data_IF_666228723407
#
_entry.id   IF_666228723407
#
_cell.length_a   1.000
_cell.length_b   1.000
_cell.length_c   1.000
_cell.angle_alpha   90.00
_cell.angle_beta   90.00
_cell.angle_gamma   90.00
#
_symmetry.space_group_name_H-M   'P 1'
#
loop_
_entity.id
_entity.type
_entity.pdbx_description
1 polymer ?
#
# COMPACT_ATOMS: atom_id res chain seq x y z
N UNK A 1 19.14 -20.42 -2.38
CA UNK A 1 19.66 -20.99 -1.15
C UNK A 1 17.98 -21.22 -1.04
N UNK A 2 17.87 -22.14 -0.26
CA UNK A 2 16.28 -22.69 0.34
C UNK A 2 15.69 -22.22 1.12
N UNK A 3 14.57 -21.91 1.70
CA UNK A 3 13.41 -21.43 2.29
C UNK A 3 14.22 -21.74 3.55
N UNK A 4 14.13 -23.16 4.44
CA UNK A 4 14.66 -23.38 5.29
C UNK A 4 16.39 -22.73 5.33
N UNK A 5 17.43 -22.56 4.74
CA UNK A 5 18.20 -22.29 5.09
C UNK A 5 18.27 -20.94 5.04
N UNK A 6 17.72 -19.90 4.47
CA UNK A 6 17.69 -19.01 4.50
C UNK A 6 16.71 -18.58 6.03
N UNK A 7 16.18 -19.11 6.48
CA UNK A 7 15.39 -18.78 7.78
C UNK A 7 16.34 -19.26 9.00
N UNK A 8 17.77 -20.33 8.46
CA UNK A 8 18.38 -20.61 9.84
C UNK A 8 19.17 -19.24 10.00
N UNK A 9 20.13 -18.78 8.79
CA UNK A 9 20.92 -17.96 8.57
C UNK A 9 19.96 -16.69 9.52
N UNK A 10 18.77 -16.12 9.20
CA UNK A 10 18.36 -14.52 9.41
C UNK A 10 18.48 -14.78 10.92
N UNK A 11 17.78 -15.78 11.27
CA UNK A 11 17.55 -16.18 12.91
C UNK A 11 18.94 -15.74 13.62
N UNK A 12 20.37 -16.39 13.21
CA UNK A 12 21.16 -16.18 13.62
C UNK A 12 21.88 -14.36 13.03
N UNK A 13 21.19 -13.70 12.94
CA UNK A 13 21.58 -12.44 12.46
C UNK A 13 21.32 -11.61 13.46
N UNK A 14 21.96 -10.64 14.24
CA UNK A 14 21.97 -9.41 15.20
C UNK A 14 21.19 -8.40 14.81
N UNK A 15 20.13 -7.87 14.90
CA UNK A 15 19.39 -6.48 14.89
C UNK A 15 20.29 -5.56 14.91
N UNK A 16 21.43 -5.13 15.41
CA UNK A 16 22.40 -3.80 15.66
C UNK A 16 23.44 -3.82 14.92
N UNK A 17 24.16 -5.38 14.18
CA UNK A 17 25.41 -4.78 13.59
C UNK A 17 25.77 -5.86 12.62
N UNK A 18 25.72 -5.46 11.08
CA UNK A 18 26.12 -6.27 10.33
C UNK A 18 27.52 -6.05 10.25
N UNK A 19 28.66 -5.15 10.29
CA UNK A 19 30.02 -4.94 10.20
C UNK A 19 30.46 -6.52 11.28
N UNK A 20 29.85 -6.58 12.35
CA UNK A 20 30.50 -7.29 13.42
C UNK A 20 30.34 -9.05 12.77
N UNK A 21 29.35 -9.26 12.07
CA UNK A 21 29.19 -10.72 11.49
C UNK A 21 30.13 -10.69 10.28
N UNK A 22 30.89 -10.27 9.63
CA UNK A 22 31.47 -10.30 8.41
C UNK A 22 30.32 -10.23 7.18
N UNK A 23 29.10 -10.02 7.17
CA UNK A 23 28.20 -10.13 6.09
C UNK A 23 28.98 -9.84 4.88
N UNK A 24 29.88 -10.10 3.70
CA UNK A 24 30.67 -10.09 2.96
C UNK A 24 29.75 -9.15 1.67
N UNK A 25 28.42 -9.75 1.59
CA UNK A 25 27.56 -9.70 0.54
C UNK A 25 26.01 -9.41 1.31
N UNK A 26 25.85 -8.71 1.94
CA UNK A 26 24.24 -8.25 2.48
C UNK A 26 23.43 -8.46 1.18
N UNK A 27 23.81 -7.35 0.01
CA UNK A 27 22.88 -7.51 -1.39
C UNK A 27 22.73 -8.79 -2.06
N UNK A 28 23.53 -9.57 -1.92
CA UNK A 28 23.09 -11.29 -2.22
C UNK A 28 22.09 -12.17 -1.36
N UNK A 29 22.25 -11.62 0.41
CA UNK A 29 21.41 -12.11 1.05
C UNK A 29 20.11 -11.51 0.45
N UNK A 30 19.92 -10.21 0.48
CA UNK A 30 18.71 -9.34 -0.14
C UNK A 30 17.67 -10.07 -1.53
N UNK A 31 18.80 -10.60 -2.39
CA UNK A 31 18.37 -11.16 -3.23
C UNK A 31 17.25 -12.53 -3.33
N UNK A 32 18.32 -13.28 -1.93
CA UNK A 32 17.55 -14.77 -1.65
C UNK A 32 16.37 -14.35 -1.06
N UNK A 33 16.18 -13.09 0.19
CA UNK A 33 15.26 -12.96 0.94
C UNK A 33 14.28 -12.69 -0.33
N UNK A 34 14.36 -11.28 -1.17
CA UNK A 34 13.09 -10.97 -2.67
C UNK A 34 12.47 -12.79 -3.10
N UNK A 35 13.54 -13.32 -3.47
CA UNK A 35 13.35 -14.70 -3.82
C UNK A 35 12.07 -15.65 -2.97
N UNK A 36 11.65 -15.36 -1.68
CA UNK A 36 11.59 -15.66 -0.44
C UNK A 36 9.92 -15.05 0.01
N UNK A 37 9.69 -13.82 -0.37
CA UNK A 37 9.03 -12.91 0.14
C UNK A 37 7.87 -13.21 0.19
N UNK A 38 7.13 -13.99 -0.75
CA UNK A 38 6.05 -14.57 -0.61
C UNK A 38 5.12 -16.24 0.27
N UNK A 39 6.96 -16.50 1.10
CA UNK A 39 6.93 -17.49 2.04
C UNK A 39 5.37 -17.50 2.70
N UNK A 40 4.91 -18.83 2.91
CA UNK A 40 3.93 -19.56 3.39
C UNK A 40 3.93 -19.62 4.87
N UNK A 41 4.83 -19.53 5.38
CA UNK A 41 5.66 -19.12 6.97
C UNK A 41 5.98 -17.84 6.88
N UNK A 42 4.76 -17.44 8.50
CA UNK A 42 4.79 -16.01 8.79
C UNK A 42 6.07 -15.76 9.57
N UNK A 43 7.03 -16.27 9.87
CA UNK A 43 8.30 -15.86 10.37
C UNK A 43 9.17 -15.92 9.74
N UNK A 44 9.21 -16.79 8.50
CA UNK A 44 9.61 -16.57 7.69
C UNK A 44 10.15 -15.25 6.76
N UNK A 45 8.45 -14.72 6.63
CA UNK A 45 8.02 -13.84 5.82
C UNK A 45 8.37 -12.63 6.38
N UNK A 46 7.25 -12.48 7.24
CA UNK A 46 7.13 -11.33 8.60
C UNK A 46 7.78 -10.74 9.26
N UNK A 47 8.47 -11.86 9.89
CA UNK A 47 9.23 -11.53 11.03
C UNK A 47 10.98 -11.31 10.51
N UNK A 48 11.44 -11.89 9.96
CA UNK A 48 12.96 -12.34 9.07
C UNK A 48 12.73 -11.32 8.15
N UNK A 49 12.53 -11.32 6.56
CA UNK A 49 12.64 -11.38 5.62
C UNK A 49 12.49 -9.66 5.21
N UNK A 50 11.11 -9.42 5.83
CA UNK A 50 10.54 -8.06 5.57
C UNK A 50 10.94 -7.15 6.57
N UNK A 51 11.04 -7.75 8.12
CA UNK A 51 11.54 -7.13 8.91
C UNK A 51 13.09 -6.49 8.48
N UNK A 52 14.10 -7.50 8.43
CA UNK A 52 15.15 -7.28 8.08
C UNK A 52 15.47 -6.40 6.89
N UNK A 53 14.91 -6.73 5.85
CA UNK A 53 14.92 -5.44 4.85
C UNK A 53 14.68 -4.06 5.16
N UNK A 54 13.39 -4.11 5.89
CA UNK A 54 13.40 -2.83 6.40
C UNK A 54 14.30 -2.03 7.40
N UNK A 55 14.63 -2.93 8.64
CA UNK A 55 16.00 -2.41 8.78
C UNK A 55 17.16 -2.25 8.25
N UNK A 56 17.85 -2.97 7.40
CA UNK A 56 18.70 -2.81 6.39
C UNK A 56 18.89 -1.73 5.44
N UNK A 57 17.35 -1.41 4.79
CA UNK A 57 17.34 -0.14 4.53
C UNK A 57 16.97 1.31 4.74
N UNK A 58 16.95 1.55 6.02
CA UNK A 58 16.31 2.12 7.06
C UNK A 58 18.10 2.08 7.93
N UNK A 59 19.18 1.53 7.84
CA UNK A 59 20.67 1.69 8.38
C UNK A 59 21.26 2.13 7.20
N UNK A 60 20.93 1.95 5.38
CA UNK A 60 21.61 2.46 4.84
C UNK A 60 22.70 1.65 4.23
N UNK A 61 22.19 -0.05 4.09
CA UNK A 61 23.38 -0.81 4.11
C UNK A 61 23.08 -0.97 2.21
N UNK A 62 22.31 -0.62 1.61
CA UNK A 62 22.51 -0.84 0.92
C UNK A 62 22.84 0.87 -0.09
N UNK A 63 23.50 0.74 -1.54
CA UNK A 63 23.67 1.67 -2.65
C UNK A 63 22.39 2.09 -3.13
N UNK A 64 22.22 2.96 -3.99
CA UNK A 64 21.48 3.69 -4.90
C UNK A 64 20.99 2.82 -5.67
N UNK A 65 22.05 2.29 -6.33
CA UNK A 65 21.71 1.10 -7.62
C UNK A 65 21.05 0.12 -6.78
N UNK A 66 21.54 -0.42 -5.91
CA UNK A 66 20.91 -1.99 -5.21
C UNK A 66 19.45 -1.64 -4.95
N UNK A 67 19.52 -0.36 -3.96
CA UNK A 67 18.17 -0.12 -3.94
C UNK A 67 17.03 0.23 -5.04
N UNK A 68 17.44 0.91 -6.25
CA UNK A 68 16.99 0.34 -7.22
C UNK A 68 17.00 -0.62 -8.03
N UNK A 69 17.44 -1.77 -7.79
CA UNK A 69 17.60 -2.54 -8.49
C UNK A 69 16.56 -3.51 -7.65
N UNK A 70 16.48 -3.61 -6.72
CA UNK A 70 15.81 -4.13 -5.29
C UNK A 70 14.01 -3.42 -5.81
N UNK A 71 14.02 -2.52 -5.44
CA UNK A 71 12.69 -1.58 -6.10
C UNK A 71 11.94 -2.69 -7.53
N UNK A 72 13.21 -2.22 -8.52
CA UNK A 72 12.85 -2.74 -9.95
C UNK A 72 12.12 -4.33 -9.58
N UNK A 73 12.94 -5.04 -8.89
CA UNK A 73 12.62 -6.49 -8.72
C UNK A 73 11.07 -6.68 -8.04
N UNK A 74 11.19 -5.97 -7.00
CA UNK A 74 9.74 -5.58 -6.19
C UNK A 74 8.33 -6.17 -7.08
N UNK A 75 8.30 -5.27 -8.08
CA UNK A 75 7.55 -4.45 -8.84
C UNK A 75 7.74 -5.68 -10.28
N UNK A 76 8.31 -6.43 -10.22
CA UNK A 76 8.26 -7.33 -11.44
C UNK A 76 7.05 -7.92 -11.61
N UNK A 77 6.82 -8.95 -12.95
CA UNK A 77 6.24 -9.92 -13.15
C UNK A 77 6.02 -11.02 -12.34
N UNK A 78 6.60 -11.64 -11.60
CA UNK A 78 7.22 -12.95 -10.47
C UNK A 78 7.13 -12.09 -9.14
N UNK A 79 6.93 -10.97 -8.72
CA UNK A 79 6.85 -10.06 -7.44
C UNK A 79 5.51 -9.91 -7.64
N UNK A 80 5.35 -8.12 -7.64
CA UNK A 80 4.15 -7.30 -7.79
C UNK A 80 3.08 -8.05 -8.30
N UNK A 81 3.25 -8.54 -9.78
CA UNK A 81 2.09 -9.12 -10.63
C UNK A 81 1.88 -10.50 -10.17
N UNK A 82 3.08 -11.07 -9.69
CA UNK A 82 2.74 -12.54 -9.17
C UNK A 82 1.37 -13.30 -9.29
N UNK A 83 0.82 -13.34 -10.73
CA UNK A 83 -0.46 -14.50 -11.20
C UNK A 83 -1.42 -13.16 -10.10
N UNK A 84 -1.46 -11.83 -10.57
CA UNK A 84 -2.62 -10.60 -10.28
C UNK A 84 -3.67 -11.65 -10.48
N UNK A 85 -4.69 -11.37 -10.10
CA UNK A 85 -5.94 -11.06 -9.75
C UNK A 85 -6.04 -12.47 -8.86
N UNK A 86 -5.40 -13.72 -9.12
CA UNK A 86 -5.98 -14.91 -8.21
C UNK A 86 -6.27 -14.54 -7.07
N UNK A 87 -7.32 -15.70 -6.33
CA UNK A 87 -7.67 -15.24 -5.09
C UNK A 87 -7.53 -16.60 -4.49
N UNK A 88 -7.27 -16.23 -2.77
CA UNK A 88 -7.67 -17.36 -1.96
C UNK A 88 -6.46 -18.18 -1.84
N UNK A 89 -5.32 -18.12 -2.50
CA UNK A 89 -4.07 -19.05 -2.66
C UNK A 89 -2.94 -18.33 -2.08
N UNK A 90 -1.36 -18.72 -2.20
CA UNK A 90 -0.82 -18.31 -1.61
C UNK A 90 -0.35 -17.37 -1.81
N UNK A 91 -0.55 -17.09 -3.66
CA UNK A 91 0.55 -16.04 -4.26
C UNK A 91 0.08 -14.33 -3.57
N UNK A 92 -1.02 -14.55 -3.01
CA UNK A 92 -1.30 -12.88 -2.25
C UNK A 92 -0.13 -13.08 -1.57
N UNK A 93 0.94 -13.72 -0.99
CA UNK A 93 1.56 -13.07 -0.04
C UNK A 93 3.13 -12.72 -1.09
N UNK A 94 3.39 -12.88 -1.91
CA UNK A 94 4.10 -12.72 -2.75
C UNK A 94 4.36 -11.07 -3.55
N UNK A 95 2.64 -10.64 -4.16
CA UNK A 95 2.28 -9.99 -3.80
C UNK A 95 2.40 -8.63 -3.21
N UNK A 96 1.53 -8.92 -2.09
CA UNK A 96 1.30 -7.77 -0.92
C UNK A 96 2.96 -7.63 0.20
N UNK A 97 3.86 -8.36 -0.07
CA UNK A 97 4.79 -8.16 0.84
C UNK A 97 5.76 -7.28 -0.33
N UNK A 98 5.30 -8.18 -1.74
CA UNK A 98 6.46 -7.02 -2.91
C UNK A 98 5.85 -5.74 -2.70
N UNK A 99 4.54 -5.32 -2.67
CA UNK A 99 4.27 -4.02 -2.72
C UNK A 99 4.77 -3.03 -1.35
N UNK A 100 4.94 -3.68 -0.35
CA UNK A 100 5.17 -3.26 1.14
C UNK A 100 6.74 -3.18 1.16
N UNK A 101 7.50 -3.54 0.00
CA UNK A 101 9.07 -3.10 -0.09
C UNK A 101 9.27 -1.74 -0.49
N UNK A 102 8.08 -0.94 -1.03
CA UNK A 102 8.12 0.02 -1.62
C UNK A 102 8.09 1.60 -0.49
N UNK A 103 7.83 1.28 0.43
CA UNK A 103 7.49 3.00 1.44
C UNK A 103 9.20 2.32 2.13
N UNK A 104 9.76 1.79 2.79
CA UNK A 104 11.31 2.04 3.11
C UNK A 104 12.47 2.31 2.08
N UNK A 105 11.77 1.53 1.01
CA UNK A 105 12.85 2.53 0.05
C UNK A 105 12.66 3.98 -0.77
N UNK A 106 11.42 4.13 -0.90
CA UNK A 106 10.98 5.55 -1.30
C UNK A 106 11.08 6.54 -0.11
N UNK A 107 11.22 6.20 1.27
CA UNK A 107 11.73 6.92 1.81
C UNK A 107 12.90 7.31 2.26
N UNK A 108 14.12 6.08 1.74
CA UNK A 108 15.57 6.44 1.67
C UNK A 108 15.27 7.48 0.46
N UNK A 109 14.90 7.42 -1.04
CA UNK A 109 14.96 8.30 -1.33
C UNK A 109 14.52 9.67 -0.87
N UNK A 110 13.78 9.58 -0.46
CA UNK A 110 12.59 11.33 0.16
C UNK A 110 14.42 11.85 1.12
N UNK A 111 15.17 10.82 1.65
CA UNK A 111 15.60 11.70 2.51
C UNK A 111 17.45 11.50 1.69
N UNK A 112 17.87 11.27 1.04
CA UNK A 112 18.73 11.10 -0.02
C UNK A 112 18.31 10.46 -1.46
N UNK A 113 17.74 11.75 -2.45
CA UNK A 113 17.02 11.55 -3.61
C UNK A 113 18.28 10.56 -4.69
N UNK A 114 17.67 9.53 -4.94
CA UNK A 114 18.15 9.02 -6.28
C UNK A 114 17.68 8.17 -7.65
N UNK A 115 16.14 8.58 -7.04
CA UNK A 115 15.06 7.73 -7.89
C UNK A 115 14.51 9.19 -9.19
N UNK A 116 14.49 9.67 -10.48
CA UNK A 116 14.58 10.07 -11.30
C UNK A 116 12.98 10.21 -11.28
N UNK A 117 12.67 11.19 -12.36
CA UNK A 117 10.94 11.77 -12.69
C UNK A 117 10.30 10.45 -13.15
N UNK A 118 10.93 9.88 -13.92
CA UNK A 118 10.66 9.12 -15.63
C UNK A 118 10.23 7.48 -14.48
N UNK A 119 11.04 7.42 -13.68
CA UNK A 119 11.22 6.32 -12.48
C UNK A 119 10.08 5.99 -11.62
N UNK A 120 9.88 7.25 -10.69
CA UNK A 120 8.54 7.62 -9.90
C UNK A 120 7.49 7.36 -10.85
N UNK A 121 7.07 8.35 -11.96
CA UNK A 121 6.05 7.89 -12.99
C UNK A 121 6.11 6.10 -13.07
N UNK A 122 6.66 5.62 -13.50
CA UNK A 122 6.96 4.37 -13.63
C UNK A 122 6.41 3.28 -12.57
N UNK A 123 6.66 3.73 -10.80
CA UNK A 123 5.95 3.16 -10.25
C UNK A 123 5.04 3.62 -9.64
N UNK A 124 4.19 4.43 -10.33
CA UNK A 124 3.12 5.28 -9.91
C UNK A 124 2.36 4.32 -10.96
N UNK A 125 2.61 4.23 -12.65
CA UNK A 125 1.70 3.53 -13.41
C UNK A 125 1.76 2.00 -13.44
N UNK A 126 2.51 1.08 -12.42
CA UNK A 126 2.96 -0.56 -11.49
C UNK A 126 1.92 -0.05 -10.48
N UNK A 127 1.87 1.07 -9.76
CA UNK A 127 1.23 0.76 -8.57
C UNK A 127 -0.44 0.92 -9.12
N UNK A 128 -0.98 1.85 -9.75
CA UNK A 128 -2.24 1.54 -9.97
C UNK A 128 -2.17 0.66 -10.64
N UNK A 129 -1.92 -0.04 -11.71
CA UNK A 129 -1.96 -1.11 -12.09
C UNK A 129 -2.33 -2.32 -10.81
N UNK A 130 -1.71 -2.32 -10.31
CA UNK A 130 -1.81 -3.33 -9.09
C UNK A 130 -3.09 -2.75 -8.50
N UNK A 131 -3.16 -1.93 -7.74
CA UNK A 131 -4.44 -1.65 -6.97
C UNK A 131 -5.64 -2.39 -8.09
N UNK A 132 -5.79 -1.95 -9.14
CA UNK A 132 -6.60 -2.34 -10.64
C UNK A 132 -6.81 -3.82 -10.36
N UNK A 133 -5.68 -4.83 -10.40
CA UNK A 133 -5.39 -6.28 -10.49
C UNK A 133 -5.80 -6.91 -9.65
N UNK A 134 -5.29 -6.01 -8.46
CA UNK A 134 -5.42 -6.91 -7.19
C UNK A 134 -6.47 -7.54 -7.11
N UNK A 135 -7.48 -8.94 -6.30
CA UNK A 135 -8.32 -9.45 -6.54
C UNK A 135 -8.25 -10.18 -4.88
N UNK A 136 -7.65 -10.73 -4.00
CA UNK A 136 -7.36 -10.99 -2.95
C UNK A 136 -7.13 -10.04 -2.32
N UNK A 137 -8.04 -10.02 -1.12
CA UNK A 137 -7.81 -8.93 -0.28
C UNK A 137 -8.17 -9.54 1.38
N UNK A 138 -7.87 -10.67 1.49
CA UNK A 138 -7.94 -10.98 2.88
C UNK A 138 -6.66 -10.48 3.54
N UNK A 139 -7.20 -9.71 4.68
CA UNK A 139 -6.20 -9.72 6.02
C UNK A 139 -5.02 -10.13 6.47
N UNK A 140 -5.74 -11.84 6.94
CA UNK A 140 -5.21 -12.67 8.26
C UNK A 140 -5.11 -13.67 7.34
N UNK A 141 -4.40 -15.00 7.27
CA UNK A 141 -5.04 -16.24 6.80
C UNK A 141 -4.25 -16.91 8.16
N UNK A 142 -5.47 -18.02 8.63
CA UNK A 142 -4.75 -18.34 9.87
C UNK A 142 -3.75 -19.76 9.23
N UNK A 143 -2.97 -19.54 10.71
CA UNK A 143 -1.69 -20.65 10.14
C UNK A 143 -0.41 -19.94 9.34
N UNK A 144 -1.11 -18.80 8.57
CA UNK A 144 0.05 -18.18 7.87
C UNK A 144 0.15 -17.01 7.35
N UNK A 145 -0.46 -15.88 8.48
CA UNK A 145 -0.13 -14.67 8.84
C UNK A 145 -0.58 -13.81 8.09
N UNK A 146 -0.06 -12.59 7.77
CA UNK A 146 -0.39 -11.42 6.94
C UNK A 146 -0.75 -11.22 5.97
N UNK A 147 -1.94 -11.50 4.69
CA UNK A 147 -1.71 -11.49 3.50
C UNK A 147 -1.77 -9.49 3.41
N UNK A 148 -2.59 -9.22 3.76
CA UNK A 148 -2.93 -7.46 3.84
C UNK A 148 -2.46 -6.36 2.19
N UNK A 149 -2.66 -7.24 1.56
CA UNK A 149 -2.28 -6.63 0.41
C UNK A 149 -2.93 -5.20 -0.18
N UNK A 150 -4.50 -5.08 0.39
CA UNK A 150 -5.02 -3.43 0.46
C UNK A 150 -4.52 -2.66 1.10
N UNK A 151 -3.32 -3.21 2.50
CA UNK A 151 -3.18 -2.30 3.60
C UNK A 151 -1.86 -1.69 3.32
N UNK A 152 -0.61 -3.17 2.48
CA UNK A 152 0.57 -3.06 1.90
C UNK A 152 0.46 -1.58 0.62
N UNK A 153 -0.61 -1.97 -0.22
CA UNK A 153 -0.72 -0.91 -1.26
C UNK A 153 -0.99 0.50 -0.92
N UNK A 154 -1.89 0.49 0.04
CA UNK A 154 -2.10 1.92 1.03
C UNK A 154 -0.74 2.49 1.41
N UNK A 155 0.29 1.87 2.08
CA UNK A 155 1.07 2.60 2.69
C UNK A 155 2.24 2.71 1.63
N UNK A 156 2.28 1.90 0.25
CA UNK A 156 2.83 2.50 -1.01
C UNK A 156 2.51 3.48 -1.58
N UNK A 157 0.75 3.50 -1.79
CA UNK A 157 -0.03 5.11 -2.06
C UNK A 157 0.72 6.13 -1.13
N UNK A 158 0.60 6.31 0.04
CA UNK A 158 1.15 7.19 1.35
C UNK A 158 2.33 7.72 0.39
N UNK A 159 3.89 6.38 0.76
CA UNK A 159 4.69 7.05 0.50
C UNK A 159 5.61 7.36 -0.83
N UNK A 160 4.53 6.94 -2.21
CA UNK A 160 4.32 7.54 -3.60
C UNK A 160 4.26 9.23 -3.56
N UNK A 161 3.18 9.45 -3.19
CA UNK A 161 2.37 10.64 -3.10
C UNK A 161 3.18 11.52 -2.20
N UNK A 162 3.95 11.16 -1.43
CA UNK A 162 5.02 12.15 -0.58
C UNK A 162 6.37 13.07 -1.92
N UNK A 163 6.24 12.08 -3.16
CA UNK A 163 7.05 11.96 -3.64
C UNK A 163 7.11 13.88 -4.77
N UNK A 164 8.15 14.71 -4.70
CA UNK A 164 8.06 16.05 -5.89
C UNK A 164 8.15 15.49 -7.26
N UNK A 165 8.47 14.57 -7.72
CA UNK A 165 8.25 14.64 -9.02
C UNK A 165 6.12 14.20 -9.49
N UNK A 166 5.69 14.11 -8.40
CA UNK A 166 4.17 13.75 -8.80
C UNK A 166 3.36 15.42 -8.90
N UNK A 167 2.87 15.46 -9.97
CA UNK A 167 1.78 16.36 -9.96
C UNK A 167 0.32 15.88 -9.98
N UNK A 168 -0.74 17.30 -9.80
CA UNK A 168 -2.01 17.32 -9.45
C UNK A 168 -2.37 15.93 -10.09
N UNK A 169 -2.17 15.99 -11.60
CA UNK A 169 -2.94 14.37 -12.22
C UNK A 169 -2.63 13.40 -11.95
N UNK A 170 -1.60 13.08 -11.65
CA UNK A 170 -1.15 11.66 -11.20
C UNK A 170 -1.65 11.50 -9.52
N UNK A 171 -0.94 12.39 -8.70
CA UNK A 171 -2.01 12.63 -7.13
C UNK A 171 -3.23 12.18 -7.22
N UNK A 172 -4.18 12.74 -8.10
CA UNK A 172 -5.99 12.39 -8.68
C UNK A 172 -5.81 11.24 -8.99
N UNK A 173 -4.92 10.53 -10.11
CA UNK A 173 -4.93 9.03 -10.38
C UNK A 173 -4.98 8.24 -9.09
N UNK A 174 -4.12 8.54 -8.59
CA UNK A 174 -3.76 7.39 -7.30
C UNK A 174 -4.67 7.52 -6.17
N UNK A 175 -5.30 8.31 -6.30
CA UNK A 175 -6.21 8.34 -5.63
C UNK A 175 -7.68 7.96 -5.79
N UNK A 176 -7.86 7.83 -7.27
CA UNK A 176 -9.09 6.83 -7.61
C UNK A 176 -8.76 5.66 -7.81
N UNK A 177 -7.29 5.05 -7.90
CA UNK A 177 -7.03 3.69 -8.23
C UNK A 177 -7.26 3.09 -6.54
N UNK A 178 -6.55 4.15 -5.12
CA UNK A 178 -6.66 3.76 -4.05
C UNK A 178 -8.09 3.60 -3.73
N UNK A 179 -9.36 4.67 -4.22
CA UNK A 179 -10.72 4.42 -3.97
C UNK A 179 -11.51 2.91 -4.73
N UNK A 180 -10.65 2.24 -5.56
CA UNK A 180 -11.00 0.82 -5.85
C UNK A 180 -10.65 0.07 -4.83
N UNK A 181 -9.95 0.10 -4.00
CA UNK A 181 -10.03 -0.86 -2.94
C UNK A 181 -10.94 -0.30 -1.39
N UNK A 182 -11.18 0.67 -1.30
CA UNK A 182 -12.47 1.25 -0.99
C UNK A 182 -13.63 0.91 -0.81
N UNK A 183 -13.93 0.85 -2.11
CA UNK A 183 -15.21 0.14 -2.71
C UNK A 183 -15.20 -1.50 -2.73
N UNK A 184 -14.31 -1.83 -2.34
CA UNK A 184 -14.02 -3.93 -2.20
C UNK A 184 -15.54 -3.84 -1.68
N UNK A 185 -16.27 -4.98 -2.40
CA UNK A 185 -18.06 -5.56 -1.87
C UNK A 185 -17.63 -7.06 -1.68
N UNK A 186 -16.51 -7.54 -1.78
CA UNK A 186 -16.71 -9.12 -1.83
C UNK A 186 -16.17 -9.46 -0.31
N UNK A 187 -15.46 -8.48 0.61
CA UNK A 187 -15.15 -8.78 1.88
C UNK A 187 -14.70 -7.54 3.34
N UNK A 188 -15.43 -7.37 3.91
CA UNK A 188 -15.15 -6.45 4.67
C UNK A 188 -13.95 -6.08 5.43
N UNK A 189 -13.41 -4.51 5.67
CA UNK A 189 -12.07 -5.14 6.40
C UNK A 189 -11.80 -4.39 8.07
N UNK A 190 -11.34 -5.42 8.88
CA UNK A 190 -11.43 -5.69 10.06
C UNK A 190 -9.98 -5.57 10.61
N UNK A 191 -8.67 -5.23 10.08
CA UNK A 191 -7.36 -5.28 10.33
C UNK A 191 -6.38 -3.87 9.89
N UNK A 192 -7.78 -2.88 10.15
CA UNK A 192 -6.65 -1.48 10.18
C UNK A 192 -6.79 -0.89 8.46
N UNK A 193 -7.27 -1.60 7.77
CA UNK A 193 -6.73 -1.43 6.26
C UNK A 193 -7.35 -0.31 5.85
N UNK A 194 -8.67 0.41 6.49
CA UNK A 194 -9.43 1.46 6.42
C UNK A 194 -8.67 2.63 7.39
N UNK A 195 -7.79 2.53 8.10
CA UNK A 195 -6.77 3.46 8.66
C UNK A 195 -5.94 4.07 7.80
N UNK A 196 -5.04 2.49 7.06
CA UNK A 196 -4.07 3.08 6.22
C UNK A 196 -4.46 3.68 5.25
N UNK A 197 -5.24 3.29 4.52
CA UNK A 197 -5.89 4.12 3.45
C UNK A 197 -6.37 5.58 3.79
N UNK A 198 -7.10 5.71 4.72
CA UNK A 198 -7.27 6.95 5.29
C UNK A 198 -5.99 7.80 5.35
N UNK A 199 -4.60 7.36 5.70
CA UNK A 199 -3.45 8.11 6.25
C UNK A 199 -2.66 8.21 4.24
N UNK A 200 -3.25 7.69 3.64
CA UNK A 200 -2.65 7.50 1.77
C UNK A 200 -3.41 8.52 1.53
N UNK A 201 -4.90 8.48 2.17
CA UNK A 201 -5.36 9.61 1.46
C UNK A 201 -5.54 11.04 2.05
N UNK A 202 -4.91 10.86 3.57
CA UNK A 202 -4.75 12.45 3.64
C UNK A 202 -3.22 12.93 3.37
N UNK A 203 -2.49 11.82 2.68
CA UNK A 203 -0.79 12.40 2.61
C UNK A 203 -0.95 13.09 0.97
N UNK A 204 -2.29 12.29 0.09
CA UNK A 204 -2.72 13.08 -1.18
C UNK A 204 -2.99 14.18 -0.61
N UNK A 205 -4.51 14.10 -0.53
CA UNK A 205 -4.66 15.48 0.20
C UNK A 205 -3.97 16.71 0.65
N UNK A 206 -3.01 16.40 1.15
CA UNK A 206 -1.98 17.16 1.52
C UNK A 206 -0.87 18.02 1.34
N UNK A 207 -1.02 17.16 -0.69
CA UNK A 207 -0.49 17.86 -0.87
C UNK A 207 -0.73 19.17 -1.24
N UNK A 208 -2.29 19.71 -1.31
CA UNK A 208 -2.90 20.68 -1.66
C UNK A 208 -2.64 21.36 -3.18
N UNK A 209 -2.64 20.06 -3.74
CA UNK A 209 -2.49 20.26 -5.49
C UNK A 209 -3.67 19.92 -6.15
N UNK A 210 -5.09 19.43 -5.39
CA UNK A 210 -5.81 19.40 -6.37
C UNK A 210 -7.00 20.12 -5.77
N UNK A 211 -7.72 20.42 -7.33
CA UNK A 211 -8.61 21.48 -7.13
C UNK A 211 -10.26 21.04 -6.64
N UNK A 212 -10.96 22.24 -5.90
CA UNK A 212 -12.02 21.95 -5.24
C UNK A 212 -13.10 20.86 -5.78
N UNK A 213 -13.10 21.04 -7.46
CA UNK A 213 -14.23 20.29 -7.91
C UNK A 213 -13.63 18.76 -8.06
N UNK A 214 -12.52 18.57 -8.15
CA UNK A 214 -11.72 17.50 -7.84
C UNK A 214 -11.58 17.32 -6.67
N UNK A 215 -12.31 17.27 -5.51
CA UNK A 215 -12.35 16.35 -4.38
C UNK A 215 -13.89 16.80 -4.05
N UNK A 216 -14.94 17.42 -4.16
CA UNK A 216 -16.47 17.19 -4.87
C UNK A 216 -16.50 15.96 -5.42
N UNK A 217 -15.89 15.69 -6.42
CA UNK A 217 -16.36 14.82 -7.58
C UNK A 217 -15.46 13.44 -6.86
N UNK A 218 -14.55 13.65 -6.16
CA UNK A 218 -13.87 12.14 -5.42
C UNK A 218 -14.97 11.69 -4.28
N UNK A 219 -15.33 13.01 -3.34
CA UNK A 219 -16.08 12.35 -2.60
C UNK A 219 -17.40 12.25 -2.50
N UNK A 220 -18.31 12.33 -3.96
CA UNK A 220 -19.59 12.06 -4.74
C UNK A 220 -19.14 10.83 -5.12
N UNK A 221 -18.33 10.47 -5.80
CA UNK A 221 -18.01 8.81 -6.26
C UNK A 221 -18.43 7.97 -4.74
N UNK A 222 -17.55 8.40 -4.02
CA UNK A 222 -17.81 7.17 -2.77
C UNK A 222 -19.44 7.76 -2.19
N UNK A 223 -19.71 8.46 -2.37
CA UNK A 223 -21.36 8.89 -1.50
C UNK A 223 -22.22 7.86 -2.43
N UNK A 224 -22.02 7.97 -4.12
CA UNK A 224 -22.98 7.51 -5.20
C UNK A 224 -22.59 5.80 -4.84
N UNK A 225 -21.59 5.26 -4.91
CA UNK A 225 -21.18 3.99 -4.94
C UNK A 225 -21.91 3.41 -3.28
N UNK A 226 -22.54 4.12 -2.47
CA UNK A 226 -23.28 4.13 -0.90
C UNK A 226 -24.82 3.71 -1.72
N UNK A 227 -25.05 4.52 -2.63
CA UNK A 227 -26.29 4.58 -2.51
C UNK A 227 -27.07 3.99 -3.78
N UNK A 228 -26.51 3.43 -4.47
CA UNK A 228 -27.24 3.16 -5.70
C UNK A 228 -27.09 1.70 -5.71
N UNK A 229 -28.22 1.07 -5.33
CA UNK A 229 -29.36 -0.07 -5.17
C UNK A 229 -29.25 -1.01 -6.63
N UNK A 230 -28.64 0.02 -7.86
CA UNK A 230 -29.73 -0.86 -8.91
C UNK A 230 -28.33 -1.13 -9.38
N UNK A 231 -27.18 -1.55 -9.15
CA UNK A 231 -26.02 -2.48 -10.13
C UNK A 231 -26.51 -3.50 -10.20
N UNK A 232 -27.22 -4.08 -11.18
CA UNK A 232 -27.94 -5.39 -11.69
C UNK A 232 -26.84 -6.45 -11.65
N UNK A 233 -25.89 -6.58 -11.27
CA UNK A 233 -24.66 -7.49 -10.75
C UNK A 233 -24.09 -7.92 -9.12
N UNK A 234 -24.66 -7.27 -8.49
CA UNK A 234 -24.23 -7.21 -6.99
C UNK A 234 -25.55 -7.95 -6.07
N UNK A 235 -24.94 -8.76 -4.83
CA UNK A 235 -25.53 -8.92 -4.19
C UNK A 235 -26.09 -7.80 -2.80
N UNK A 236 -26.97 -8.16 -2.30
CA UNK A 236 -27.36 -7.48 -0.73
C UNK A 236 -26.04 -7.61 0.03
N UNK A 237 -25.37 -8.91 0.05
CA UNK A 237 -24.29 -8.92 0.83
C UNK A 237 -23.20 -7.83 0.72
N UNK A 238 -23.01 -8.03 -0.86
CA UNK A 238 -21.77 -7.17 -1.11
C UNK A 238 -22.30 -5.80 -1.46
N UNK A 239 -23.01 -5.23 -1.40
CA UNK A 239 -23.34 -3.79 -1.80
C UNK A 239 -23.51 -3.32 -0.14
N UNK A 240 -23.65 -4.33 0.87
CA UNK A 240 -23.44 -4.31 2.28
C UNK A 240 -21.98 -3.81 2.72
N UNK A 241 -21.29 -4.99 2.03
CA UNK A 241 -19.61 -4.94 2.71
C UNK A 241 -19.27 -3.82 1.52
N UNK A 242 -19.66 -3.66 0.92
CA UNK A 242 -18.87 -2.04 0.17
C UNK A 242 -19.74 -0.85 1.02
N UNK A 243 -20.84 -0.58 1.22
CA UNK A 243 -21.25 0.46 1.91
C UNK A 243 -20.52 0.64 3.40
N UNK A 244 -19.99 -0.50 3.89
CA UNK A 244 -19.58 -0.38 5.11
C UNK A 244 -17.95 -0.20 4.57
N UNK A 245 -17.06 -0.44 3.92
CA UNK A 245 -15.81 -0.44 4.03
C UNK A 245 -15.70 1.42 3.79
N UNK A 246 -16.70 1.46 2.38
CA UNK A 246 -16.43 3.53 2.55
C UNK A 246 -16.98 4.00 3.62
N UNK A 247 -17.94 3.65 4.14
CA UNK A 247 -18.23 4.60 5.52
C UNK A 247 -17.02 4.55 6.97
N UNK A 248 -16.54 3.32 6.95
CA UNK A 248 -15.20 3.15 7.70
C UNK A 248 -14.22 3.93 7.30
N UNK A 249 -13.90 3.97 5.97
CA UNK A 249 -13.20 4.83 5.53
C UNK A 249 -13.20 6.33 5.59
N UNK A 250 -14.25 6.66 4.78
CA UNK A 250 -14.58 8.36 4.97
C UNK A 250 -14.66 8.59 7.23
N UNK A 251 -15.10 7.65 7.82
CA UNK A 251 -14.96 8.00 9.05
C UNK A 251 -13.57 7.92 9.70
N UNK A 252 -12.61 7.23 9.07
CA UNK A 252 -11.55 6.88 9.52
C UNK A 252 -10.40 8.17 8.75
N UNK A 253 -11.01 8.66 7.97
CA UNK A 253 -10.31 9.69 6.92
C UNK A 253 -10.56 11.10 8.18
N UNK A 254 -11.88 11.13 8.13
CA UNK A 254 -12.88 12.35 9.28
C UNK A 254 -11.97 12.71 10.37
N UNK A 255 -11.74 11.49 10.69
CA UNK A 255 -11.09 11.47 12.24
C UNK A 255 -9.75 11.91 12.34
N UNK A 256 -8.85 11.47 11.11
CA UNK A 256 -7.06 11.61 10.64
C UNK A 256 -7.34 13.17 10.07
N UNK A 257 -7.90 14.14 9.84
CA UNK A 257 -7.82 15.32 9.25
C UNK A 257 -8.63 16.74 9.87
N UNK A 258 -9.37 16.12 10.57
CA UNK A 258 -10.25 17.28 11.56
C UNK A 258 -9.76 18.40 12.35
N UNK A 259 -8.84 17.95 12.63
CA UNK A 259 -7.72 19.01 13.26
C UNK A 259 -7.03 19.70 12.33
N UNK A 260 -6.90 19.31 11.44
CA UNK A 260 -6.21 20.06 10.50
C UNK A 260 -6.35 21.33 9.74
N UNK A 261 -5.73 22.09 10.09
CA UNK A 261 -6.30 24.20 9.68
C UNK A 261 -5.84 24.16 7.98
N UNK A 262 -4.82 23.69 7.87
CA UNK A 262 -4.23 24.09 6.35
C UNK A 262 -5.24 23.30 5.58
N UNK A 263 -5.33 24.13 4.35
CA UNK A 263 -5.98 23.70 3.10
C UNK A 263 -5.19 22.11 2.81
N UNK A 264 -6.21 21.13 1.68
CA UNK A 264 -7.68 21.57 1.89
C UNK A 264 -8.73 20.87 2.94
N UNK A 265 -8.17 20.98 4.04
CA UNK A 265 -8.28 19.74 5.15
C UNK A 265 -9.84 20.56 5.60
N UNK A 266 -10.07 21.71 5.95
CA UNK A 266 -11.71 22.28 6.07
C UNK A 266 -12.06 22.04 5.11
N UNK A 267 -11.96 21.91 3.96
CA UNK A 267 -13.03 21.77 2.66
C UNK A 267 -13.67 20.16 3.36
N UNK A 268 -12.64 19.25 2.88
CA UNK A 268 -12.29 17.77 3.00
C UNK A 268 -13.11 17.27 4.11
N UNK A 269 -13.20 17.78 5.12
CA UNK A 269 -13.83 17.44 6.24
C UNK A 269 -15.36 17.78 6.21
N UNK A 270 -15.68 19.02 5.73
CA UNK A 270 -16.91 19.73 5.09
C UNK A 270 -17.34 18.48 4.56
N UNK A 271 -17.61 18.38 3.47
CA UNK A 271 -17.38 17.33 2.21
C UNK A 271 -17.77 15.58 2.98
N UNK A 272 -16.50 15.17 3.72
CA UNK A 272 -16.88 13.89 4.53
C UNK A 272 -17.85 13.83 5.24
N UNK A 273 -18.63 14.89 5.84
CA UNK A 273 -19.29 15.18 7.33
C UNK A 273 -20.96 15.20 6.53
N UNK A 274 -21.10 15.78 5.55
CA UNK A 274 -22.05 16.04 4.37
C UNK A 274 -22.51 14.55 3.96
N UNK A 275 -21.59 13.73 3.12
CA UNK A 275 -21.58 12.59 2.23
C UNK A 275 -21.95 11.82 3.85
N UNK A 276 -21.32 11.34 4.67
CA UNK A 276 -21.36 10.66 6.12
C UNK A 276 -22.90 10.92 6.64
N UNK A 277 -23.68 12.27 6.54
CA UNK A 277 -24.94 12.05 6.77
C UNK A 277 -25.93 12.27 6.44
N UNK A 278 -25.60 11.96 4.81
CA UNK A 278 -26.38 11.41 3.71
C UNK A 278 -27.40 13.09 3.53
N UNK A 279 -27.16 14.44 3.12
CA UNK A 279 -27.54 15.73 3.41
C UNK A 279 -27.42 15.98 2.13
N UNK A 280 -27.64 15.93 1.04
CA UNK A 280 -27.75 16.71 -0.18
C UNK A 280 -28.51 18.24 0.34
N UNK A 281 -27.68 19.20 0.49
CA UNK A 281 -28.39 20.30 0.43
C UNK A 281 -28.80 21.17 -0.94
#
# INVERSE_FOLDING_TARGET
MDALALKQMLLQLPSVNLSAYGLEQPYDLALHMMHHIGSPDPVLRDELIYFTMAEWIGQHVFSDEQLKALLLLAMDEEHLFYRIGEQGTDSVFTRAFSVLMLPPILGVDRQRPFLHRDEIHWIKERLITYLRGEMDVRGYVENKGWAHAPAHAADAVEDLAKSPYLARTDLLELLHALSIKVMESNQVYIYDEDQRMAQAAMTILGRNLLEQAELEDWVKLLQDARSEDEDEGRTLQQFSQLSLNIRMFMQSLYFVIRDQKAEPFPLACSLLLRALNGRDD
#
